data_IF_071821005299
#
_entry.id   IF_071821005299
#
_cell.length_a   1.000
_cell.length_b   1.000
_cell.length_c   1.000
_cell.angle_alpha   90.00
_cell.angle_beta   90.00
_cell.angle_gamma   90.00
#
_symmetry.space_group_name_H-M   'P 1'
#
loop_
_entity.id
_entity.type
_entity.pdbx_description
1 polymer ?
#
# COMPACT_ATOMS: atom_id res chain seq x y z
N UNK A 1 -3.27 -11.97 24.24
CA UNK A 1 -4.21 -13.06 23.87
C UNK A 1 -4.70 -13.57 25.29
N UNK A 2 -3.95 -14.04 26.13
CA UNK A 2 -3.90 -15.25 27.25
C UNK A 2 -5.73 -14.52 27.95
N UNK A 3 -5.40 -13.73 28.42
CA UNK A 3 -6.75 -13.09 29.30
C UNK A 3 -8.27 -13.23 28.69
N UNK A 4 -8.09 -12.24 27.63
CA UNK A 4 -9.67 -12.55 27.43
C UNK A 4 -10.36 -14.24 27.02
N UNK A 5 -8.96 -14.79 27.02
CA UNK A 5 -9.50 -16.34 26.59
C UNK A 5 -10.01 -17.06 27.84
N UNK A 6 -9.15 -16.80 28.85
CA UNK A 6 -9.45 -17.17 30.03
C UNK A 6 -10.75 -16.53 30.90
N UNK A 7 -11.24 -15.36 30.02
CA UNK A 7 -12.80 -14.84 30.32
C UNK A 7 -13.75 -16.05 29.60
N UNK A 8 -13.14 -16.76 28.90
CA UNK A 8 -14.30 -17.81 28.00
C UNK A 8 -14.80 -16.86 26.52
N UNK A 9 -14.20 -15.98 26.44
CA UNK A 9 -14.05 -14.88 25.04
C UNK A 9 -13.08 -15.75 24.28
N UNK A 10 -13.87 -15.79 22.82
CA UNK A 10 -13.55 -16.24 21.71
C UNK A 10 -12.25 -15.00 21.13
N UNK A 11 -11.15 -15.25 20.73
CA UNK A 11 -10.31 -14.52 19.87
C UNK A 11 -10.08 -14.97 18.35
N UNK A 12 -10.56 -14.01 17.52
CA UNK A 12 -9.95 -13.81 16.08
C UNK A 12 -9.34 -13.30 16.01
N UNK A 13 -7.82 -13.60 15.29
CA UNK A 13 -6.73 -12.55 14.77
C UNK A 13 -6.85 -12.29 13.20
N UNK A 14 -6.70 -11.25 12.60
CA UNK A 14 -6.17 -11.39 11.40
C UNK A 14 -4.95 -10.60 11.01
N UNK A 15 -4.46 -11.17 10.41
CA UNK A 15 -2.48 -11.04 10.32
C UNK A 15 -2.34 -10.39 8.90
N UNK A 16 -2.67 -9.20 8.97
CA UNK A 16 -1.98 -8.19 7.49
C UNK A 16 -0.94 -8.57 6.46
N UNK A 17 0.05 -8.79 7.47
CA UNK A 17 1.09 -9.42 6.52
C UNK A 17 2.45 -9.88 7.58
N UNK A 18 3.75 -9.78 7.36
CA UNK A 18 4.59 -10.71 8.01
C UNK A 18 5.39 -9.33 8.86
N UNK A 19 4.61 -8.10 9.40
CA UNK A 19 5.27 -6.54 9.82
C UNK A 19 6.63 -7.31 10.42
N UNK A 20 6.82 -8.32 10.96
CA UNK A 20 8.72 -8.62 11.58
C UNK A 20 9.40 -7.98 10.49
N UNK A 21 9.06 -8.46 8.98
CA UNK A 21 10.10 -8.40 8.09
C UNK A 21 10.49 -7.16 7.60
N UNK A 22 9.33 -5.24 7.84
CA UNK A 22 9.42 -4.31 7.88
C UNK A 22 11.16 -4.05 7.76
N UNK A 23 11.81 -3.02 7.08
CA UNK A 23 13.18 -2.52 7.68
C UNK A 23 13.12 -1.62 8.39
N UNK A 24 11.77 -0.86 8.73
CA UNK A 24 11.90 -0.32 9.97
C UNK A 24 12.13 -0.55 11.38
N UNK A 25 11.75 -1.81 11.61
CA UNK A 25 11.94 -2.55 13.20
C UNK A 25 13.26 -3.12 13.41
N UNK A 26 13.93 -2.38 14.31
CA UNK A 26 15.56 -2.91 14.73
C UNK A 26 14.85 -4.19 15.39
N UNK A 27 15.91 -5.09 15.62
CA UNK A 27 16.00 -6.44 16.45
C UNK A 27 15.27 -6.49 17.24
N UNK A 28 15.05 -5.98 18.11
CA UNK A 28 13.73 -5.97 19.41
C UNK A 28 12.78 -6.00 19.39
N UNK A 29 12.50 -4.74 18.13
CA UNK A 29 10.55 -4.66 18.02
C UNK A 29 10.52 -5.75 17.03
N UNK A 30 11.20 -6.15 15.70
CA UNK A 30 11.07 -7.63 15.06
C UNK A 30 10.77 -8.77 16.12
N UNK A 31 11.61 -9.53 17.28
CA UNK A 31 11.46 -10.35 18.42
C UNK A 31 9.89 -9.62 18.68
N UNK A 32 9.72 -9.10 19.23
CA UNK A 32 8.55 -8.83 19.90
C UNK A 32 7.09 -9.27 18.79
N UNK A 33 7.23 -8.68 17.74
CA UNK A 33 6.29 -8.73 16.87
C UNK A 33 6.28 -9.98 16.33
N UNK A 34 7.12 -10.88 15.80
CA UNK A 34 7.32 -12.30 15.59
C UNK A 34 6.82 -12.99 17.00
N UNK A 35 6.99 -12.67 18.29
CA UNK A 35 6.69 -13.35 19.38
C UNK A 35 4.89 -13.04 19.63
N UNK A 36 4.58 -11.74 18.93
CA UNK A 36 3.11 -11.77 18.74
C UNK A 36 2.10 -12.37 18.27
N UNK A 37 3.29 -12.64 16.73
CA UNK A 37 2.36 -13.38 15.63
C UNK A 37 2.38 -15.36 16.27
N UNK A 38 3.70 -15.40 16.90
CA UNK A 38 3.35 -16.87 17.73
C UNK A 38 2.37 -17.35 18.99
N UNK A 39 1.85 -15.85 19.54
CA UNK A 39 0.77 -16.19 20.44
C UNK A 39 -0.60 -16.12 19.58
N UNK A 40 -0.23 -15.66 18.54
CA UNK A 40 -1.91 -15.89 17.95
C UNK A 40 -1.92 -16.81 17.18
N UNK A 41 -0.59 -17.39 16.36
CA UNK A 41 -0.89 -18.85 16.22
C UNK A 41 -1.09 -20.46 17.00
N UNK A 42 -0.87 -19.86 18.06
CA UNK A 42 -0.89 -20.89 19.33
C UNK A 42 -2.25 -20.45 20.09
N UNK A 43 -2.49 -19.02 20.56
CA UNK A 43 -3.68 -19.20 21.43
C UNK A 43 -5.38 -18.51 20.95
N UNK A 44 -5.21 -17.27 19.62
CA UNK A 44 -6.32 -17.60 19.00
C UNK A 44 -7.15 -18.73 18.24
N UNK A 45 -8.73 -18.27 18.70
CA UNK A 45 -9.63 -19.62 18.09
C UNK A 45 -9.43 -19.48 16.51
N UNK A 46 -9.26 -18.46 16.07
CA UNK A 46 -9.08 -18.24 14.66
C UNK A 46 -8.38 -17.17 14.40
N UNK A 47 -7.26 -17.68 13.01
CA UNK A 47 -6.52 -16.85 12.67
C UNK A 47 -6.69 -16.66 10.82
N UNK A 48 -6.61 -15.44 10.41
CA UNK A 48 -7.48 -14.78 9.70
C UNK A 48 -6.13 -14.16 8.96
N UNK A 49 -5.64 -15.20 7.42
CA UNK A 49 -4.16 -13.99 6.60
C UNK A 49 -5.71 -13.83 5.31
N UNK A 50 -4.55 -12.25 4.75
CA UNK A 50 -4.99 -11.82 3.46
C UNK A 50 -4.43 -12.27 2.21
N UNK A 51 -3.49 -13.68 2.24
CA UNK A 51 -2.92 -14.10 1.04
C UNK A 51 -2.44 -15.36 1.48
N UNK A 52 -2.13 -15.75 0.29
CA UNK A 52 -1.49 -17.36 0.25
C UNK A 52 -0.55 -17.72 0.83
N UNK A 53 0.28 -16.92 0.40
CA UNK A 53 1.73 -16.76 1.06
C UNK A 53 1.80 -16.44 2.33
N UNK A 54 1.20 -16.04 3.16
CA UNK A 54 0.89 -15.86 4.45
C UNK A 54 0.30 -17.16 5.23
N UNK A 55 -0.94 -17.42 4.19
CA UNK A 55 -1.37 -18.89 4.33
C UNK A 55 -0.43 -20.13 4.72
N UNK A 56 0.28 -20.13 3.85
CA UNK A 56 1.38 -21.42 3.44
C UNK A 56 2.43 -21.05 4.88
N UNK A 57 2.93 -20.08 4.95
CA UNK A 57 4.03 -19.92 6.05
C UNK A 57 3.00 -19.73 7.04
N UNK A 58 2.19 -20.07 7.80
CA UNK A 58 1.12 -20.44 9.16
C UNK A 58 1.71 -21.84 9.24
N UNK A 59 0.75 -22.47 8.00
CA UNK A 59 1.28 -24.25 7.84
C UNK A 59 2.80 -24.37 8.29
N UNK A 60 3.79 -24.04 7.56
CA UNK A 60 5.40 -24.36 7.53
C UNK A 60 5.83 -23.96 9.00
N UNK A 61 5.35 -22.87 9.50
CA UNK A 61 6.00 -22.44 10.40
C UNK A 61 5.86 -22.92 12.07
N UNK A 62 4.08 -22.67 11.31
CA UNK A 62 3.55 -23.25 12.84
C UNK A 62 2.60 -24.39 13.29
N UNK A 63 2.20 -24.89 11.72
CA UNK A 63 1.80 -26.20 12.12
C UNK A 63 0.51 -25.35 11.95
N UNK A 64 -0.14 -24.70 11.97
CA UNK A 64 -1.74 -23.87 12.09
C UNK A 64 -2.40 -23.60 10.94
N UNK A 65 -3.54 -24.51 10.49
CA UNK A 65 -4.25 -23.75 9.53
C UNK A 65 -5.26 -23.04 9.85
N UNK A 66 -4.95 -22.02 8.79
CA UNK A 66 -5.52 -20.50 8.76
C UNK A 66 -6.44 -20.27 8.03
N UNK A 67 -7.70 -19.34 8.36
CA UNK A 67 -8.67 -18.95 7.20
C UNK A 67 -8.34 -18.04 6.26
N UNK A 68 -7.94 -18.36 4.86
CA UNK A 68 -7.73 -17.59 3.97
C UNK A 68 -9.21 -16.43 3.55
N UNK A 69 -8.85 -15.02 4.14
CA UNK A 69 -10.05 -14.25 3.25
C UNK A 69 -9.11 -12.55 2.99
N UNK A 70 -9.13 -12.87 1.80
CA UNK A 70 -8.51 -11.46 1.03
C UNK A 70 -9.56 -10.47 1.25
N UNK A 71 -8.40 -9.29 1.24
CA UNK A 71 -9.11 -7.73 0.88
C UNK A 71 -10.42 -7.68 0.31
N UNK A 72 -11.45 -6.84 0.26
CA UNK A 72 -12.21 -6.54 -0.48
C UNK A 72 -12.28 -5.04 -0.76
N UNK A 73 -12.85 -4.88 -2.22
CA UNK A 73 -12.80 -3.76 -2.50
C UNK A 73 -14.51 -3.51 -2.64
N UNK A 74 -14.69 -1.76 -2.61
CA UNK A 74 -15.82 -1.40 -3.40
C UNK A 74 -15.96 -1.61 -4.90
N UNK A 75 -16.89 -1.31 -5.75
CA UNK A 75 -17.06 -1.35 -6.85
C UNK A 75 -16.56 -0.40 -7.56
N UNK A 76 -16.08 0.28 -8.03
CA UNK A 76 -15.86 1.45 -8.58
C UNK A 76 -16.82 1.97 -9.84
N UNK A 77 -17.02 3.54 -9.19
CA UNK A 77 -18.06 4.12 -10.85
C UNK A 77 -16.61 4.92 -11.51
N UNK A 78 -16.12 4.68 -12.66
CA UNK A 78 -15.35 5.21 -13.70
C UNK A 78 -15.72 6.94 -13.53
N UNK A 79 -14.66 7.95 -13.87
CA UNK A 79 -15.06 9.05 -13.33
C UNK A 79 -14.36 9.87 -14.96
N UNK A 80 -14.84 10.91 -15.24
CA UNK A 80 -14.27 11.56 -16.33
C UNK A 80 -13.17 12.57 -15.85
N UNK A 81 -11.92 12.89 -16.39
CA UNK A 81 -11.21 14.12 -16.13
C UNK A 81 -11.55 15.74 -15.92
N UNK A 82 -12.00 15.73 -14.62
CA UNK A 82 -12.96 17.26 -13.93
C UNK A 82 -11.27 17.88 -13.30
N UNK A 83 -12.29 17.25 -12.29
CA UNK A 83 -10.92 17.87 -10.99
C UNK A 83 -9.91 18.09 -11.24
N UNK A 84 -9.10 16.75 -11.65
CA UNK A 84 -7.57 16.87 -12.13
C UNK A 84 -7.24 17.77 -13.19
N UNK A 85 -8.30 17.80 -13.83
CA UNK A 85 -8.05 18.81 -15.28
C UNK A 85 -7.64 19.78 -15.03
N UNK A 86 -8.36 20.15 -14.44
CA UNK A 86 -8.56 22.08 -13.88
C UNK A 86 -7.26 22.25 -12.78
N UNK A 87 -7.56 21.44 -11.68
CA UNK A 87 -6.13 21.99 -10.65
C UNK A 87 -4.59 21.41 -10.83
N UNK A 88 -4.70 20.28 -11.56
CA UNK A 88 -3.31 19.80 -12.53
C UNK A 88 -3.27 20.07 -13.79
N UNK A 89 -4.00 19.73 -14.62
CA UNK A 89 -3.99 20.15 -15.77
C UNK A 89 -3.71 17.98 -16.49
N UNK A 90 -3.92 17.32 -16.10
CA UNK A 90 -3.82 16.46 -15.95
C UNK A 90 -5.62 15.76 -17.17
N UNK A 91 -4.81 14.76 -18.01
CA UNK A 91 -5.71 14.27 -18.87
C UNK A 91 -5.70 12.62 -19.01
N UNK A 92 -6.89 12.24 -19.44
CA UNK A 92 -6.82 10.62 -19.57
C UNK A 92 -6.02 9.99 -20.44
N UNK A 93 -5.31 9.37 -19.60
CA UNK A 93 -3.70 8.20 -20.23
C UNK A 93 -2.24 9.15 -20.22
N UNK A 94 -2.78 10.42 -19.65
CA UNK A 94 -1.96 11.50 -19.56
C UNK A 94 -0.77 11.13 -18.26
N UNK A 95 -0.55 10.19 -17.78
CA UNK A 95 0.19 10.46 -16.13
C UNK A 95 0.40 8.56 -15.66
N UNK A 96 1.24 8.51 -15.22
CA UNK A 96 1.50 7.46 -14.14
C UNK A 96 0.92 7.93 -12.79
N UNK A 97 0.36 6.69 -12.57
CA UNK A 97 -0.09 7.20 -10.77
C UNK A 97 0.60 6.45 -9.88
N UNK A 98 1.09 7.12 -9.10
CA UNK A 98 1.75 6.52 -7.25
C UNK A 98 0.42 6.97 -6.37
N UNK A 99 0.09 5.66 -5.49
CA UNK A 99 -0.70 6.03 -4.82
C UNK A 99 -1.04 5.28 -3.42
N UNK A 100 -0.09 6.13 -2.43
CA UNK A 100 -0.13 5.32 -1.44
C UNK A 100 0.62 6.62 0.24
N UNK A 101 0.77 6.05 1.22
CA UNK A 101 2.02 6.54 2.15
C UNK A 101 2.97 6.33 1.80
N UNK A 102 3.37 7.55 2.17
CA UNK A 102 4.96 8.51 1.53
C UNK A 102 5.96 8.04 2.46
N UNK A 103 6.57 6.55 2.54
CA UNK A 103 6.99 6.27 3.55
C UNK A 103 8.23 5.38 2.86
N UNK A 104 9.57 5.06 3.28
CA UNK A 104 10.76 4.36 2.63
C UNK A 104 10.32 3.10 2.01
N UNK A 105 9.66 2.21 2.26
CA UNK A 105 9.39 0.86 2.19
C UNK A 105 8.13 0.93 1.05
N UNK A 106 7.89 1.96 1.30
CA UNK A 106 6.49 2.07 -0.53
C UNK A 106 7.45 2.30 -1.85
N UNK A 107 9.31 2.68 -1.73
CA UNK A 107 9.72 2.40 -2.89
C UNK A 107 10.14 3.95 -3.85
N UNK A 108 8.96 4.98 -3.20
CA UNK A 108 8.83 6.01 -4.20
C UNK A 108 9.57 7.19 -4.84
N UNK A 109 11.23 6.53 -3.81
CA UNK A 109 12.54 7.37 -4.61
C UNK A 109 12.68 6.32 -5.63
N UNK A 110 12.86 5.09 -5.90
CA UNK A 110 13.12 4.19 -7.15
C UNK A 110 11.99 4.57 -8.26
N UNK A 111 11.48 5.13 -8.08
CA UNK A 111 10.11 5.75 -9.14
C UNK A 111 10.53 6.88 -9.40
N UNK A 112 10.88 7.55 -8.74
CA UNK A 112 11.53 8.73 -9.49
C UNK A 112 12.37 8.84 -9.66
N UNK A 113 13.69 8.23 -9.31
CA UNK A 113 14.77 8.02 -9.98
C UNK A 113 14.65 7.41 -11.38
N UNK A 114 14.04 6.04 -11.84
CA UNK A 114 13.22 5.62 -12.98
C UNK A 114 12.59 6.55 -13.72
N UNK A 115 11.46 7.30 -13.40
CA UNK A 115 11.09 7.95 -14.26
C UNK A 115 11.60 9.18 -15.07
N UNK A 116 12.51 9.51 -14.16
CA UNK A 116 13.88 10.59 -14.96
C UNK A 116 14.33 10.30 -16.07
N UNK A 117 14.73 8.98 -15.94
CA UNK A 117 15.36 8.28 -17.26
C UNK A 117 14.71 8.09 -18.15
N UNK A 118 13.02 8.36 -18.37
CA UNK A 118 12.20 7.74 -19.50
C UNK A 118 12.07 9.06 -20.25
N UNK A 119 12.18 8.97 -21.58
CA UNK A 119 11.73 10.37 -22.62
C UNK A 119 9.98 9.62 -22.82
N UNK A 120 9.67 11.01 -22.32
CA UNK A 120 8.21 10.94 -22.47
C UNK A 120 7.16 11.91 -21.97
N UNK A 121 6.14 12.20 -22.66
CA UNK A 121 5.75 13.65 -22.42
C UNK A 121 4.58 13.40 -21.38
N UNK A 122 4.47 12.40 -20.68
CA UNK A 122 3.51 11.75 -19.53
C UNK A 122 3.91 12.59 -18.10
N UNK A 123 2.99 12.44 -17.09
CA UNK A 123 3.15 13.03 -15.91
C UNK A 123 3.60 11.86 -15.35
N UNK A 124 3.97 12.33 -14.03
CA UNK A 124 4.21 11.05 -12.80
C UNK A 124 3.39 12.04 -12.00
N UNK A 125 2.35 11.19 -11.26
CA UNK A 125 1.40 11.77 -10.21
C UNK A 125 1.63 10.82 -9.57
N UNK A 126 2.32 11.86 -7.79
CA UNK A 126 2.23 11.50 -6.42
C UNK A 126 1.18 11.72 -5.48
N UNK A 127 0.32 10.94 -4.87
CA UNK A 127 -0.72 11.19 -4.37
C UNK A 127 -0.03 10.34 -2.73
N UNK A 128 -0.72 10.81 -2.11
CA UNK A 128 -0.62 10.24 -0.58
C UNK A 128 0.59 11.63 0.46
N UNK A 129 0.36 11.22 1.95
CA UNK A 129 1.15 11.92 2.17
C UNK A 129 1.62 11.07 3.84
N UNK A 130 2.31 11.39 4.47
CA UNK A 130 2.93 10.75 5.74
C UNK A 130 3.28 11.66 7.18
N UNK A 131 2.33 11.48 8.04
CA UNK A 131 2.62 12.17 8.95
C UNK A 131 4.13 11.40 9.97
N UNK A 132 4.33 10.80 9.84
CA UNK A 132 6.07 9.63 10.31
C UNK A 132 6.83 9.48 9.89
N UNK A 133 7.07 10.23 8.90
CA UNK A 133 8.41 10.31 7.79
C UNK A 133 8.51 11.16 7.38
N UNK A 134 8.61 12.31 8.31
CA UNK A 134 9.27 14.12 7.75
C UNK A 134 10.24 14.12 7.31
N UNK A 135 11.24 13.59 7.22
CA UNK A 135 12.71 13.48 6.75
C UNK A 135 12.52 12.76 5.56
N UNK A 136 11.84 11.80 4.85
CA UNK A 136 11.46 11.25 3.87
C UNK A 136 10.83 11.66 2.86
N UNK A 137 9.72 12.36 3.67
CA UNK A 137 8.94 13.14 2.90
C UNK A 137 9.62 14.61 2.35
N UNK A 138 10.21 15.28 3.09
CA UNK A 138 11.42 16.45 2.22
C UNK A 138 12.13 15.69 1.21
N UNK A 139 12.74 14.72 1.60
CA UNK A 139 13.71 13.84 0.69
C UNK A 139 12.81 13.67 -1.00
N UNK A 140 11.75 13.25 -0.65
CA UNK A 140 10.98 13.07 -1.69
C UNK A 140 10.37 14.34 -2.21
N UNK A 141 10.05 15.25 -1.54
CA UNK A 141 9.98 16.90 -2.55
C UNK A 141 10.63 16.87 -2.72
N UNK A 142 11.48 17.27 -2.36
CA UNK A 142 13.47 17.60 -3.49
C UNK A 142 13.37 16.94 -4.31
N UNK A 143 13.54 15.55 -4.36
CA UNK A 143 13.68 14.81 -5.75
C UNK A 143 12.05 15.00 -6.59
N UNK A 144 11.34 15.15 -6.38
CA UNK A 144 9.78 15.83 -7.49
C UNK A 144 10.00 17.03 -7.78
N UNK A 145 11.08 17.54 -7.15
CA UNK A 145 10.87 19.68 -7.21
C UNK A 145 11.98 19.76 -8.52
N UNK A 146 12.54 18.33 -8.99
CA UNK A 146 14.23 18.82 -9.97
C UNK A 146 13.26 18.11 -11.72
N UNK A 147 12.18 17.65 -11.43
CA UNK A 147 11.95 17.23 -12.90
C UNK A 147 10.13 17.97 -12.47
N UNK A 148 10.11 19.00 -13.48
CA UNK A 148 8.42 19.64 -13.79
C UNK A 148 7.44 18.44 -14.54
N UNK A 149 7.74 17.44 -14.69
CA UNK A 149 6.65 16.40 -15.27
C UNK A 149 6.48 15.52 -13.79
N UNK A 150 6.76 16.33 -12.67
CA UNK A 150 6.15 15.04 -11.75
C UNK A 150 5.24 16.28 -10.86
N UNK A 151 4.10 15.58 -10.47
CA UNK A 151 3.38 16.31 -9.54
C UNK A 151 2.76 15.91 -8.08
N UNK A 152 3.12 16.32 -7.47
CA UNK A 152 2.98 15.88 -5.63
C UNK A 152 1.07 16.30 -5.38
N UNK A 153 0.52 15.71 -5.18
CA UNK A 153 -0.86 16.79 -5.41
C UNK A 153 -1.48 16.52 -3.55
N UNK A 154 -0.20 15.47 -2.78
CA UNK A 154 -0.61 15.73 -1.00
C UNK A 154 -1.88 14.40 -1.17
N UNK A 155 -2.52 14.47 0.17
CA UNK A 155 -3.54 13.34 0.41
C UNK A 155 -5.13 13.77 -0.60
N UNK A 156 -5.55 13.07 -1.38
CA UNK A 156 -6.50 13.15 -2.21
C UNK A 156 -7.71 12.15 -1.41
N UNK A 157 -8.77 12.17 -1.81
CA UNK A 157 -10.36 11.50 -1.44
C UNK A 157 -11.26 12.08 -2.36
N UNK A 158 -12.01 11.17 -2.24
CA UNK A 158 -13.28 11.57 -2.83
C UNK A 158 -13.60 11.68 -4.44
N UNK A 159 -14.30 12.49 -5.40
CA UNK A 159 -14.03 11.97 -6.67
C UNK A 159 -12.79 12.71 -7.29
N UNK A 160 -11.94 13.54 -6.51
CA UNK A 160 -10.32 13.86 -7.03
C UNK A 160 -9.81 12.12 -7.01
N UNK A 161 -9.72 10.88 -6.07
CA UNK A 161 -9.41 10.27 -6.19
C UNK A 161 -9.81 9.19 -7.07
N UNK A 162 -10.92 9.28 -7.20
CA UNK A 162 -11.69 8.45 -8.67
C UNK A 162 -10.95 9.12 -10.08
N UNK A 163 -10.97 10.14 -9.96
CA UNK A 163 -10.45 10.48 -11.19
C UNK A 163 -9.23 9.97 -11.45
N UNK A 164 -8.74 10.72 -10.51
CA UNK A 164 -7.06 10.18 -10.44
C UNK A 164 -7.02 8.48 -11.11
N UNK A 165 -7.73 7.39 -10.19
CA UNK A 165 -7.14 6.38 -10.92
C UNK A 165 -8.23 5.71 -11.97
N UNK A 166 -9.30 6.56 -12.23
CA UNK A 166 -10.22 6.59 -13.48
C UNK A 166 -9.34 6.80 -15.39
N UNK A 167 -8.51 7.91 -15.08
CA UNK A 167 -7.68 8.35 -16.26
C UNK A 167 -6.24 8.06 -16.33
N UNK A 168 -5.79 7.16 -15.35
CA UNK A 168 -4.39 7.06 -15.29
C UNK A 168 -3.94 5.81 -16.17
N UNK A 169 -2.61 6.37 -17.21
CA UNK A 169 -2.07 5.37 -17.85
C UNK A 169 -1.61 4.20 -17.20
N UNK A 170 -1.16 4.19 -16.14
CA UNK A 170 -0.67 3.20 -15.32
C UNK A 170 -0.45 3.15 -13.60
N UNK A 171 -0.71 2.59 -13.40
CA UNK A 171 -0.38 2.94 -11.89
C UNK A 171 0.89 1.65 -11.45
N UNK A 172 1.60 2.30 -10.41
CA UNK A 172 3.05 2.32 -10.10
C UNK A 172 2.93 2.33 -8.73
N UNK A 173 3.47 0.60 -8.22
CA UNK A 173 3.59 0.97 -6.68
C UNK A 173 4.97 -0.07 -6.54
N UNK A 174 6.41 0.05 -6.18
CA UNK A 174 7.32 -0.28 -6.13
C UNK A 174 7.98 -0.59 -4.39
N UNK A 175 6.77 -1.30 -3.95
CA UNK A 175 6.93 -1.24 -2.74
C UNK A 175 8.43 -2.58 -2.45
N UNK A 176 9.03 -2.32 -1.17
CA UNK A 176 9.75 -3.42 -0.98
C UNK A 176 9.18 -4.64 -0.49
N UNK A 177 7.75 -3.96 0.39
CA UNK A 177 7.26 -5.24 1.07
C UNK A 177 5.71 -4.73 1.35
N UNK A 178 4.91 -5.99 1.02
CA UNK A 178 3.44 -5.97 0.81
C UNK A 178 2.68 -7.74 1.21
N UNK A 179 1.68 -6.84 2.31
CA UNK A 179 0.70 -7.99 2.11
C UNK A 179 -0.01 -8.29 1.35
N UNK A 180 -1.25 -6.89 1.22
CA UNK A 180 -1.77 -6.89 -0.06
C UNK A 180 -2.49 -5.72 0.43
N UNK A 181 -1.58 -4.85 -0.70
CA UNK A 181 -2.22 -3.32 -0.78
C UNK A 181 -3.65 -2.81 -1.62
N UNK A 182 -4.36 -2.36 -0.74
CA UNK A 182 -5.48 -2.07 -1.03
C UNK A 182 -5.44 -1.08 -2.08
N UNK A 183 -4.76 0.36 -2.35
CA UNK A 183 -4.60 1.11 -3.63
C UNK A 183 -3.99 0.27 -4.80
N UNK A 184 -3.74 -1.11 -4.92
CA UNK A 184 -3.22 -1.95 -5.67
C UNK A 184 -4.67 -2.78 -6.53
N UNK A 185 -5.47 -3.08 -5.27
CA UNK A 185 -7.00 -3.91 -5.70
C UNK A 185 -7.56 -2.83 -6.60
N UNK A 186 -7.61 -1.40 -6.07
CA UNK A 186 -8.51 -0.28 -6.19
C UNK A 186 -7.86 0.00 -7.62
N UNK A 187 -6.74 0.63 -8.16
CA UNK A 187 -6.32 0.72 -9.27
C UNK A 187 -6.97 -0.41 -10.19
N UNK A 188 -6.71 -1.91 -10.09
CA UNK A 188 -6.95 -3.14 -10.51
C UNK A 188 -8.42 -2.53 -10.83
N UNK A 189 -9.40 -2.67 -9.91
CA UNK A 189 -10.98 -2.32 -10.09
C UNK A 189 -11.39 -2.16 -11.70
N UNK A 190 -10.46 0.22 -11.01
CA UNK A 190 -10.55 0.79 -12.61
C UNK A 190 -10.14 0.70 -13.67
N UNK A 191 -9.32 -1.08 -13.89
CA UNK A 191 -8.72 -1.34 -15.01
C UNK A 191 -8.03 -0.68 -15.27
N UNK A 192 -6.73 -0.35 -14.33
CA UNK A 192 -5.55 0.07 -14.62
C UNK A 192 -4.14 -0.89 -14.85
N UNK A 193 -3.72 -0.97 -15.94
CA UNK A 193 -2.49 -1.56 -15.54
C UNK A 193 -1.41 -0.92 -14.56
N UNK A 194 -1.21 -2.38 -13.86
CA UNK A 194 -0.37 -2.13 -12.71
C UNK A 194 1.16 -2.77 -12.76
N UNK A 195 1.78 -1.90 -12.05
CA UNK A 195 3.72 -2.66 -12.00
C UNK A 195 4.24 -2.13 -10.62
#
# INVERSE_FOLDING_TARGET
>A
LWMPKLLGRKIVVTVHGLDWQRAKWGNFASFVIKFGEKMAAKYADEVIVLSENVRQYFADTYQRQVTYIPNGISRPVPKEANLITEKYGLVKDGYFLFLARIVPEKGLHYLIEAFRQIETDKKLVIAGGSSQAMEYMEKIHRMAAEDTRIIMTDFVQGQMLEELYSNAYTFVLPSDVEGMALTLLEAMSYGNCCL
#
